data_IF_191116115403
#
_entry.id   IF_191116115403
#
_cell.length_a   1.000
_cell.length_b   1.000
_cell.length_c   1.000
_cell.angle_alpha   90.00
_cell.angle_beta   90.00
_cell.angle_gamma   90.00
#
_symmetry.space_group_name_H-M   'P 1'
#
loop_
_entity.id
_entity.type
_entity.pdbx_description
1 polymer ?
#
# COMPACT_ATOMS: atom_id res chain seq x y z
N UNK A 1 10.50 14.93 12.58
CA UNK A 1 10.44 15.43 11.51
C UNK A 1 8.96 14.48 11.25
N UNK A 2 7.63 15.18 11.03
CA UNK A 2 6.69 14.55 11.00
C UNK A 2 6.70 14.31 9.50
N UNK A 3 6.78 12.58 8.65
CA UNK A 3 6.70 12.56 7.23
C UNK A 3 5.27 13.37 7.10
N UNK A 4 5.38 14.10 5.63
CA UNK A 4 4.73 14.61 5.11
C UNK A 4 3.81 13.40 3.87
N UNK A 5 2.70 12.71 4.67
CA UNK A 5 1.83 11.66 3.49
C UNK A 5 0.64 12.32 3.26
N UNK A 6 0.75 11.81 2.06
CA UNK A 6 -0.58 11.87 1.13
C UNK A 6 -1.56 10.70 1.08
N UNK A 7 -2.81 10.98 1.30
CA UNK A 7 -3.22 9.75 0.74
C UNK A 7 -4.60 10.50 0.20
N UNK A 8 -4.71 9.57 -0.97
CA UNK A 8 -5.66 10.16 -2.09
C UNK A 8 -6.88 10.00 -1.61
N UNK A 9 -8.02 10.72 -1.95
CA UNK A 9 -9.43 10.57 -1.61
C UNK A 9 -9.87 8.85 -1.90
N UNK A 10 -9.15 9.05 -3.25
CA UNK A 10 -9.91 7.78 -4.39
C UNK A 10 -9.14 6.39 -3.35
N UNK A 11 -8.17 6.35 -2.67
CA UNK A 11 -7.35 5.48 -2.27
C UNK A 11 -8.11 4.93 -0.73
N UNK A 12 -8.42 6.16 0.37
CA UNK A 12 -8.99 6.46 1.13
C UNK A 12 -10.34 5.88 1.61
N UNK A 13 -11.23 6.13 0.28
CA UNK A 13 -12.37 4.94 -0.58
C UNK A 13 -12.40 3.27 -0.31
N UNK A 14 -11.48 3.36 -1.30
CA UNK A 14 -11.23 1.94 -0.97
C UNK A 14 -10.43 1.20 -0.05
N UNK A 15 -10.03 1.87 1.00
CA UNK A 15 -9.77 1.41 2.23
C UNK A 15 -10.89 0.92 3.14
N UNK A 16 -11.44 2.39 2.70
CA UNK A 16 -13.02 2.27 3.51
C UNK A 16 -13.55 0.80 3.24
N UNK A 17 -13.57 0.51 2.37
CA UNK A 17 -14.51 -0.47 1.57
C UNK A 17 -14.17 -1.72 1.64
N UNK A 18 -12.64 -2.02 1.64
CA UNK A 18 -12.29 -3.19 2.20
C UNK A 18 -11.92 -3.31 3.97
N UNK A 19 -12.09 -1.82 4.70
CA UNK A 19 -12.28 -2.38 5.99
C UNK A 19 -14.24 -2.35 6.50
N UNK A 20 -14.91 -2.78 5.60
CA UNK A 20 -16.22 -2.91 5.91
C UNK A 20 -16.87 -4.11 5.28
N UNK A 21 -16.46 -4.63 4.00
CA UNK A 21 -16.76 -5.57 3.10
C UNK A 21 -15.65 -6.21 2.50
N UNK A 22 -14.39 -5.95 2.39
CA UNK A 22 -13.23 -6.79 2.40
C UNK A 22 -12.60 -7.90 2.93
N UNK A 23 -11.48 -8.42 2.83
CA UNK A 23 -10.74 -9.06 3.11
C UNK A 23 -9.39 -9.04 2.85
N UNK A 24 -9.15 -8.63 1.72
CA UNK A 24 -7.75 -8.15 1.26
C UNK A 24 -7.54 -7.12 0.92
N UNK A 25 -6.35 -6.67 0.85
CA UNK A 25 -6.27 -4.86 0.45
C UNK A 25 -4.68 -5.71 -0.19
N UNK A 26 -4.52 -5.49 -1.45
CA UNK A 26 -3.71 -5.94 -2.34
C UNK A 26 -2.82 -4.81 -3.40
N UNK A 27 -2.00 -4.48 -2.60
CA UNK A 27 -0.98 -2.96 -3.30
C UNK A 27 -0.27 -3.83 -4.87
N UNK A 28 -0.57 -3.64 -5.47
CA UNK A 28 0.70 -3.86 -6.97
C UNK A 28 0.97 -2.62 -7.32
N UNK A 29 2.40 -2.91 -7.40
CA UNK A 29 3.00 -1.58 -7.65
C UNK A 29 4.73 -1.20 -7.67
N UNK A 30 5.22 -0.76 -8.62
CA UNK A 30 6.86 -1.05 -8.41
C UNK A 30 7.42 -0.06 -7.34
N UNK A 31 8.93 -0.52 -6.81
CA UNK A 31 9.34 0.12 -5.84
C UNK A 31 9.24 1.69 -5.73
N UNK A 32 9.58 2.30 -4.82
CA UNK A 32 9.16 3.90 -5.05
C UNK A 32 7.39 4.15 -4.81
N UNK A 33 6.56 3.70 -4.84
CA UNK A 33 5.36 4.37 -4.97
C UNK A 33 4.70 4.27 -3.63
N UNK A 34 5.59 4.38 -2.77
CA UNK A 34 4.81 4.49 -1.38
C UNK A 34 4.44 3.46 -0.68
N UNK A 35 3.80 2.57 -0.82
CA UNK A 35 3.21 1.38 -0.63
C UNK A 35 3.09 1.25 0.92
N UNK A 36 4.41 0.96 1.40
CA UNK A 36 4.65 0.35 2.87
C UNK A 36 5.01 1.70 3.35
N UNK A 37 4.77 3.44 2.98
CA UNK A 37 4.76 4.50 3.90
C UNK A 37 2.66 4.78 3.64
N UNK A 38 2.39 4.40 2.65
CA UNK A 38 0.85 4.36 2.83
C UNK A 38 0.32 3.62 3.37
N UNK A 39 0.57 2.15 3.64
CA UNK A 39 -0.26 1.13 4.12
C UNK A 39 -0.25 1.07 5.74
N UNK A 40 1.64 2.07 6.44
CA UNK A 40 1.48 1.96 7.88
C UNK A 40 0.47 3.66 7.89
N UNK A 41 0.07 4.59 6.86
CA UNK A 41 -0.42 5.41 7.41
C UNK A 41 -1.90 5.06 7.13
N UNK A 42 -2.25 4.05 6.78
CA UNK A 42 -3.66 3.80 6.66
C UNK A 42 -4.00 2.89 8.00
N UNK A 43 -2.79 2.28 8.89
CA UNK A 43 -3.20 1.38 9.53
C UNK A 43 -3.12 1.91 10.86
N UNK A 44 -2.59 3.14 10.61
CA UNK A 44 -2.34 3.90 12.28
C UNK A 44 -3.55 3.93 13.38
N UNK A 45 -2.92 3.21 14.61
CA UNK A 45 -3.75 3.39 15.35
C UNK A 45 -4.83 1.81 15.27
N UNK A 46 -4.22 0.73 14.50
CA UNK A 46 -4.52 -0.81 14.24
C UNK A 46 -4.16 -1.99 15.09
N UNK A 47 -4.68 -2.64 15.59
CA UNK A 47 -3.52 -3.94 16.34
C UNK A 47 -3.17 -4.66 14.78
N UNK A 48 -2.06 -4.57 14.20
CA UNK A 48 -1.01 -5.16 13.19
C UNK A 48 0.10 -5.77 13.31
N UNK A 49 -0.11 -7.38 13.29
CA UNK A 49 0.80 -8.17 12.75
C UNK A 49 1.63 -7.52 11.34
N UNK A 50 2.30 -7.16 11.53
CA UNK A 50 3.44 -6.89 10.40
C UNK A 50 4.73 -7.88 10.34
N UNK A 51 4.61 -8.31 9.23
CA UNK A 51 5.66 -9.06 8.50
C UNK A 51 6.35 -8.90 7.06
N UNK A 52 7.29 -9.03 6.97
CA UNK A 52 8.55 -9.04 5.42
C UNK A 52 8.43 -10.34 4.51
N UNK A 53 7.63 -11.59 3.52
CA UNK A 53 8.75 -12.44 2.71
C UNK A 53 9.93 -12.03 2.13
N UNK A 54 10.52 -10.98 2.17
CA UNK A 54 12.26 -10.61 2.61
C UNK A 54 12.58 -10.97 3.93
N UNK A 55 12.39 -11.28 5.00
CA UNK A 55 12.85 -12.00 6.03
C UNK A 55 13.08 -13.90 5.82
N UNK A 56 13.85 -14.35 5.66
CA UNK A 56 14.24 -15.93 5.79
C UNK A 56 12.78 -16.49 7.18
N UNK A 57 13.01 -16.26 7.92
CA UNK A 57 11.62 -16.45 8.89
C UNK A 57 10.61 -16.04 9.17
N UNK A 58 10.42 -15.50 8.17
CA UNK A 58 8.70 -15.28 7.73
C UNK A 58 8.22 -16.40 7.72
N UNK A 59 7.24 -16.72 8.55
CA UNK A 59 6.39 -17.56 8.67
C UNK A 59 4.86 -17.09 8.65
N UNK A 60 3.72 -18.16 7.84
CA UNK A 60 2.77 -17.68 7.94
C UNK A 60 2.12 -17.57 9.74
N UNK A 61 1.66 -16.61 10.15
CA UNK A 61 1.08 -17.04 11.69
C UNK A 61 -0.11 -17.67 11.94
N UNK A 62 0.22 -18.47 13.25
CA UNK A 62 -1.05 -18.96 13.51
C UNK A 62 -2.23 -18.23 13.59
N UNK A 63 -3.43 -18.52 13.70
CA UNK A 63 -4.49 -17.97 13.60
C UNK A 63 -4.97 -17.67 15.53
N UNK A 64 -3.97 -18.19 16.36
CA UNK A 64 -4.23 -18.22 17.75
C UNK A 64 -3.67 -17.00 18.31
N UNK A 65 -3.05 -15.76 17.25
CA UNK A 65 -2.15 -14.94 17.99
C UNK A 65 -3.29 -13.56 17.89
N UNK A 66 -2.77 -12.70 18.71
CA UNK A 66 -3.90 -11.94 18.88
C UNK A 66 -3.05 -10.30 17.96
N UNK A 67 -4.42 -10.36 16.99
CA UNK A 67 -3.95 -9.20 15.83
C UNK A 67 -5.69 -9.42 14.77
N UNK A 68 -5.47 -8.19 14.21
CA UNK A 68 -7.06 -7.79 13.53
C UNK A 68 -6.67 -8.29 12.53
N UNK A 69 -5.63 -7.17 11.88
CA UNK A 69 -4.60 -7.28 10.83
C UNK A 69 -3.75 -7.98 10.31
N UNK A 70 -3.34 -8.69 9.42
CA UNK A 70 -2.05 -9.11 8.83
C UNK A 70 -1.46 -7.84 7.57
N UNK A 71 0.03 -7.48 7.93
CA UNK A 71 0.19 -6.86 6.83
C UNK A 71 2.16 -7.62 6.31
N UNK A 72 1.56 -7.70 5.06
CA UNK A 72 2.96 -8.94 4.48
C UNK A 72 3.58 -7.70 3.51
N UNK A 73 4.79 -7.63 3.79
CA UNK A 73 5.45 -6.37 2.84
C UNK A 73 6.48 -7.10 1.48
N UNK A 74 6.64 -7.36 0.82
CA UNK A 74 7.24 -7.90 -0.12
C UNK A 74 6.89 -9.79 -0.31
N UNK A 75 5.64 -9.23 -1.09
CA UNK A 75 4.99 -10.77 -0.97
C UNK A 75 5.29 -11.46 -2.49
N UNK A 76 6.03 -10.52 -3.33
CA UNK A 76 7.01 -11.49 -4.73
C UNK A 76 7.98 -12.11 -3.75
N UNK A 77 8.20 -12.20 -2.90
CA UNK A 77 9.22 -12.93 -2.31
C UNK A 77 9.22 -13.95 -1.68
N UNK A 78 7.98 -14.46 -1.62
CA UNK A 78 7.16 -15.66 -1.37
C UNK A 78 6.78 -16.44 -2.23
N UNK A 79 7.74 -17.32 -2.79
CA UNK A 79 7.70 -17.89 -4.19
C UNK A 79 7.27 -19.32 -4.15
N UNK A 80 7.57 -19.91 -2.48
CA UNK A 80 7.50 -21.55 -2.54
C UNK A 80 5.53 -21.24 -2.52
N UNK A 81 4.97 -22.39 -3.23
CA UNK A 81 3.69 -22.54 -3.54
C UNK A 81 3.05 -22.71 -2.04
N UNK A 82 4.05 -23.71 -0.93
CA UNK A 82 3.01 -23.87 0.47
C UNK A 82 3.16 -22.99 1.17
N UNK A 83 3.89 -21.77 1.02
CA UNK A 83 3.95 -20.12 1.60
C UNK A 83 2.41 -19.74 1.31
N UNK A 84 2.07 -19.61 0.11
CA UNK A 84 1.01 -19.16 -0.60
C UNK A 84 -0.32 -20.12 -0.58
N UNK A 85 -0.36 -20.94 -0.21
CA UNK A 85 -1.56 -21.74 0.26
C UNK A 85 -1.78 -21.39 1.48
N UNK A 86 -0.60 -21.91 2.42
CA UNK A 86 -0.71 -20.98 3.84
C UNK A 86 -1.27 -19.88 4.12
N UNK A 87 -0.92 -19.21 3.12
CA UNK A 87 -1.62 -17.73 3.63
C UNK A 87 -2.96 -17.74 3.00
N UNK A 88 -3.67 -18.54 1.81
CA UNK A 88 -4.74 -18.47 1.07
C UNK A 88 -5.81 -19.30 2.41
N UNK A 89 -5.25 -20.30 3.19
CA UNK A 89 -5.85 -21.15 3.92
C UNK A 89 -6.19 -19.91 4.96
N UNK A 90 -5.18 -19.09 5.52
CA UNK A 90 -5.68 -18.12 6.46
C UNK A 90 -6.60 -17.43 6.61
N UNK A 91 -6.63 -16.80 5.28
CA UNK A 91 -8.11 -16.08 4.90
C UNK A 91 -8.90 -16.39 4.69
N UNK A 92 -9.26 -17.43 4.36
CA UNK A 92 -10.04 -18.38 4.45
C UNK A 92 -10.32 -18.50 5.85
N UNK A 93 -10.25 -19.14 7.13
CA UNK A 93 -10.16 -19.46 7.79
C UNK A 93 -10.28 -18.49 9.00
N UNK A 94 -9.89 -17.36 8.89
CA UNK A 94 -10.35 -15.98 9.63
C UNK A 94 -11.06 -14.69 9.31
N UNK A 95 -12.40 -15.05 9.49
CA UNK A 95 -13.58 -14.49 8.67
C UNK A 95 -13.75 -13.27 9.14
N UNK A 96 -12.79 -13.16 10.51
CA UNK A 96 -12.67 -11.57 11.16
C UNK A 96 -12.27 -10.47 10.92
N UNK A 97 -11.15 -11.50 9.98
CA UNK A 97 -9.62 -10.62 9.89
C UNK A 97 -9.25 -9.82 8.45
N UNK A 98 -8.56 -8.99 8.81
CA UNK A 98 -8.04 -7.98 7.35
C UNK A 98 -6.45 -8.91 7.20
N UNK A 99 -6.31 -8.39 5.78
CA UNK A 99 -4.90 -8.93 5.45
C UNK A 99 -4.50 -7.93 4.20
N UNK A 100 -3.51 -7.13 4.47
CA UNK A 100 -3.08 -6.04 3.81
C UNK A 100 -1.30 -6.79 2.60
N UNK A 101 -1.55 -6.81 1.84
CA UNK A 101 -0.41 -7.48 1.27
C UNK A 101 0.00 -6.74 0.10
N UNK A 102 1.64 -5.73 0.48
CA UNK A 102 1.85 -5.38 -0.40
C UNK A 102 3.13 -5.90 -1.03
N UNK A 103 3.06 -5.79 -2.73
CA UNK A 103 3.84 -6.55 -3.73
C UNK A 103 4.48 -5.31 -4.76
N UNK A 104 5.44 -6.14 -5.81
CA UNK A 104 6.08 -5.06 -6.28
C UNK A 104 5.48 -5.73 -8.29
N UNK A 105 4.57 -7.19 -7.84
CA UNK A 105 4.07 -7.71 -8.97
C UNK A 105 2.28 -7.75 -8.66
N UNK A 106 1.70 -8.72 -9.66
CA UNK A 106 0.30 -8.82 -9.60
C UNK A 106 0.07 -9.91 -8.50
N UNK A 107 -1.34 -10.11 -8.10
CA UNK A 107 -1.67 -10.76 -7.14
C UNK A 107 -1.27 -12.35 -7.78
N UNK A 108 -0.78 -13.08 -6.37
CA UNK A 108 -0.53 -14.63 -6.81
C UNK A 108 -1.62 -15.37 -7.20
N UNK A 109 -1.65 -16.29 -7.96
CA UNK A 109 -2.63 -17.00 -8.67
C UNK A 109 -3.97 -17.75 -7.75
N UNK A 110 -3.15 -17.84 -6.40
CA UNK A 110 -4.22 -18.92 -5.40
C UNK A 110 -5.39 -17.42 -4.78
N UNK A 111 -4.91 -16.27 -4.87
CA UNK A 111 -5.35 -15.18 -4.40
C UNK A 111 -6.89 -14.77 -5.18
N UNK A 112 -6.64 -15.45 -6.71
CA UNK A 112 -7.39 -14.70 -7.70
C UNK A 112 -8.78 -14.72 -7.51
N UNK A 113 -9.41 -15.84 -6.55
CA UNK A 113 -10.56 -16.33 -6.11
C UNK A 113 -11.09 -15.30 -5.25
N UNK A 114 -10.17 -14.20 -4.61
CA UNK A 114 -10.85 -13.24 -3.45
C UNK A 114 -11.33 -12.54 -4.02
N UNK A 115 -10.21 -11.86 -5.31
CA UNK A 115 -10.75 -11.23 -5.85
C UNK A 115 -12.04 -11.05 -6.92
N UNK A 116 -12.46 -12.46 -7.54
CA UNK A 116 -13.93 -12.34 -8.01
C UNK A 116 -15.03 -12.73 -7.41
N UNK A 117 -14.48 -12.43 -6.24
CA UNK A 117 -15.56 -13.00 -4.73
C UNK A 117 -16.32 -11.61 -4.64
N UNK A 118 -15.34 -10.28 -4.97
CA UNK A 118 -15.49 -9.07 -4.67
C UNK A 118 -14.34 -8.68 -2.92
N UNK A 119 -14.09 -10.14 -2.57
CA UNK A 119 -13.30 -9.90 -1.18
C UNK A 119 -11.90 -9.21 -1.47
N UNK A 120 -11.28 -9.23 -2.34
CA UNK A 120 -10.12 -8.32 -2.85
C UNK A 120 -9.97 -7.56 -3.10
N UNK A 121 -10.01 -6.28 -2.81
CA UNK A 121 -9.18 -4.93 -3.87
C UNK A 121 -8.07 -4.87 -3.60
N UNK A 122 -7.77 -4.87 -4.80
CA UNK A 122 -6.65 -4.08 -5.69
C UNK A 122 -6.01 -2.86 -6.09
N UNK A 123 -5.12 -2.38 -5.85
CA UNK A 123 -4.85 -0.80 -5.37
C UNK A 123 -3.17 -0.93 -6.73
N UNK A 124 -3.35 -0.61 -7.62
CA UNK A 124 -2.87 -0.66 -8.68
C UNK A 124 -1.68 0.37 -8.76
N UNK A 125 -0.56 0.90 -9.55
CA UNK A 125 -0.08 1.39 -9.68
C UNK A 125 -0.38 2.96 -10.09
N UNK A 126 -1.18 3.21 -11.00
CA UNK A 126 -1.99 3.96 -11.62
C UNK A 126 -2.92 4.64 -10.05
N UNK A 127 -3.40 4.18 -9.15
CA UNK A 127 -4.11 4.73 -8.34
C UNK A 127 -3.12 5.23 -7.46
N UNK A 128 -2.10 5.19 -7.00
CA UNK A 128 -0.58 5.79 -6.51
C UNK A 128 -0.30 6.94 -7.17
N UNK A 129 -0.39 7.30 -8.51
CA UNK A 129 0.36 8.09 -9.14
C UNK A 129 -0.46 9.74 -8.27
N UNK A 130 0.81 10.61 -8.11
CA UNK A 130 0.40 11.79 -7.92
C UNK A 130 -0.25 12.85 -8.94
N UNK A 131 -1.69 13.13 -8.43
CA UNK A 131 -2.03 14.27 -9.74
C UNK A 131 -1.42 16.01 -8.90
N UNK A 132 -1.61 16.88 -9.53
CA UNK A 132 -1.34 18.33 -9.79
C UNK A 132 -2.02 18.31 -8.12
N UNK A 133 -3.36 18.26 -7.50
CA UNK A 133 -3.38 18.42 -6.49
C UNK A 133 -2.58 17.75 -5.29
N UNK A 134 -2.48 16.39 -5.14
CA UNK A 134 -1.40 15.68 -4.16
C UNK A 134 -0.05 16.53 -4.55
N UNK A 135 0.29 17.05 -5.74
CA UNK A 135 1.61 17.63 -5.74
C UNK A 135 1.48 18.88 -5.12
N UNK A 136 0.60 19.87 -4.87
CA UNK A 136 0.64 21.04 -4.55
C UNK A 136 0.04 20.61 -2.70
N UNK A 137 -0.87 19.71 -1.76
CA UNK A 137 -0.36 19.16 -0.64
C UNK A 137 1.07 18.54 -0.37
N UNK A 138 1.70 17.96 -0.99
CA UNK A 138 2.83 17.70 -0.77
C UNK A 138 3.78 18.98 -0.30
N UNK A 139 3.57 19.70 -1.06
CA UNK A 139 4.16 20.99 -0.89
C UNK A 139 3.98 22.03 -0.03
N UNK A 140 2.88 22.02 0.22
CA UNK A 140 2.27 22.74 1.06
C UNK A 140 2.38 21.91 2.85
N UNK A 141 2.81 20.55 2.83
CA UNK A 141 3.00 19.89 3.86
C UNK A 141 4.51 20.08 4.37
N UNK A 142 5.52 20.09 3.14
CA UNK A 142 6.54 20.56 3.84
C UNK A 142 6.95 22.22 3.64
N UNK A 143 5.77 22.77 4.12
CA UNK A 143 6.21 24.25 4.15
C UNK A 143 6.98 24.96 3.21
N UNK A 144 6.40 24.31 2.11
CA UNK A 144 7.21 25.05 0.52
C UNK A 144 6.02 25.56 0.07
N UNK A 145 6.23 26.68 -1.05
CA UNK A 145 5.27 27.13 -2.06
C UNK A 145 5.41 26.52 -3.41
N UNK A 146 4.48 26.31 -3.83
CA UNK A 146 5.07 25.48 -5.87
C UNK A 146 3.39 26.61 -6.39
N UNK A 147 3.92 27.15 -7.38
CA UNK A 147 3.07 27.70 -8.54
C UNK A 147 2.47 26.94 -9.44
N UNK A 148 1.56 26.88 -9.72
CA UNK A 148 1.20 25.80 -10.88
C UNK A 148 1.49 25.05 -12.10
N UNK A 149 2.67 26.32 -12.57
CA UNK A 149 3.58 25.73 -13.70
C UNK A 149 4.76 25.38 -13.39
N UNK A 150 4.93 25.10 -11.98
CA UNK A 150 6.30 24.30 -11.29
C UNK A 150 5.25 23.22 -11.00
N UNK A 151 4.23 23.09 -10.84
CA UNK A 151 3.33 21.48 -10.67
C UNK A 151 3.57 21.32 -11.87
N UNK A 152 2.89 21.43 -13.30
CA UNK A 152 3.31 21.20 -14.65
C UNK A 152 4.45 20.63 -15.00
N UNK A 153 5.77 21.37 -14.76
CA UNK A 153 6.74 20.80 -14.57
C UNK A 153 7.11 19.81 -13.88
N UNK A 154 6.88 19.48 -12.75
CA UNK A 154 7.23 18.34 -11.49
C UNK A 154 6.43 17.10 -11.93
N UNK A 155 5.24 17.47 -12.79
CA UNK A 155 4.30 16.18 -13.53
C UNK A 155 4.99 15.92 -14.91
N UNK A 156 5.52 16.87 -15.50
CA UNK A 156 5.79 16.43 -16.63
C UNK A 156 6.96 15.65 -16.70
N UNK A 157 8.14 15.83 -15.86
CA UNK A 157 9.37 15.12 -15.38
C UNK A 157 9.06 13.59 -14.87
N UNK A 158 8.27 13.63 -13.83
CA UNK A 158 7.91 12.46 -12.78
C UNK A 158 6.98 11.62 -13.36
N UNK A 159 6.16 12.25 -14.17
CA UNK A 159 4.89 11.55 -14.70
C UNK A 159 4.12 11.29 -13.36
N UNK A 160 4.29 12.08 -12.36
CA UNK A 160 3.49 11.76 -11.06
C UNK A 160 3.72 10.72 -10.02
N UNK A 161 5.30 10.17 -10.20
CA UNK A 161 5.60 9.41 -9.69
C UNK A 161 5.97 9.45 -7.96
N UNK A 162 5.37 9.09 -7.37
CA UNK A 162 5.50 9.63 -5.70
C UNK A 162 6.86 10.23 -5.40
N UNK A 163 7.77 8.79 -5.46
CA UNK A 163 9.36 9.05 -4.49
C UNK A 163 10.11 9.86 -5.74
N UNK A 164 9.75 10.28 -6.38
CA UNK A 164 10.39 11.76 -7.84
C UNK A 164 9.69 12.64 -6.85
N UNK A 165 8.28 12.82 -7.32
CA UNK A 165 7.66 14.56 -6.30
C UNK A 165 8.30 14.35 -5.18
N UNK A 166 8.43 13.37 -4.26
CA UNK A 166 9.12 13.28 -2.51
C UNK A 166 10.19 14.19 -2.41
N UNK A 167 11.44 13.53 -3.28
CA UNK A 167 12.49 14.19 -3.79
C UNK A 167 12.49 15.50 -3.97
N UNK A 168 11.89 15.93 -5.06
CA UNK A 168 11.87 17.29 -5.52
C UNK A 168 11.38 18.24 -4.53
N UNK A 169 10.11 17.74 -3.90
CA UNK A 169 9.66 18.64 -2.76
C UNK A 169 10.58 18.90 -1.66
N UNK A 170 11.69 17.84 -1.46
CA UNK A 170 12.69 18.15 -0.34
C UNK A 170 14.10 18.85 -0.89
N UNK A 171 14.44 18.95 -2.12
CA UNK A 171 15.09 19.83 -2.66
C UNK A 171 14.75 21.66 -2.65
N UNK A 172 13.40 21.12 -2.59
CA UNK A 172 12.92 22.74 -2.66
C UNK A 172 12.96 23.61 -1.01
N UNK A 173 12.66 22.43 -0.12
CA UNK A 173 12.65 23.00 1.20
C UNK A 173 14.03 23.19 2.13
N UNK A 174 15.41 23.09 1.27
CA UNK A 174 16.65 23.49 1.24
C UNK A 174 16.95 24.18 1.01
#
# INVERSE_FOLDING_TARGET
MQESIIIKPSVEKQFEHFMRQGRVLFFSAPCGFGKTVLADALLRGRNVLRQSAADPDCAIPPSAQDWDILLIDDLQLMQEEAGQQALCELIRSSPERHFVLLSRGVPPGCLTAFQYTGLMTVLEADDLLFDADDVRRLFQLSGANVTDSEIDGILKESVGYPLGVAITARCKCE
#
